data_IF_424131400612
#
_entry.id   IF_424131400612
#
_cell.length_a   1.000
_cell.length_b   1.000
_cell.length_c   1.000
_cell.angle_alpha   90.00
_cell.angle_beta   90.00
_cell.angle_gamma   90.00
#
_symmetry.space_group_name_H-M   'P 1'
#
loop_
_entity.id
_entity.type
_entity.pdbx_description
1 polymer ?
#
# COMPACT_ATOMS: atom_id res chain seq x y z
N UNK A 1 -13.99 11.67 -9.85
CA UNK A 1 -13.12 10.85 -10.50
C UNK A 1 -11.91 11.02 -10.75
N UNK A 2 -10.74 10.61 -10.03
CA UNK A 2 -9.39 10.69 -10.38
C UNK A 2 -8.44 10.55 -8.69
N UNK A 3 -8.69 9.17 -8.50
CA UNK A 3 -7.64 9.07 -7.57
C UNK A 3 -6.57 9.15 -8.00
N UNK A 4 -5.81 10.49 -7.35
CA UNK A 4 -4.21 10.30 -7.70
C UNK A 4 -3.35 9.76 -6.75
N UNK A 5 -3.78 8.15 -6.51
CA UNK A 5 -2.94 6.73 -6.74
C UNK A 5 -1.33 7.28 -7.31
N UNK A 6 -0.37 7.93 -6.73
CA UNK A 6 1.62 7.89 -6.70
C UNK A 6 1.42 6.45 -6.70
N UNK A 7 1.43 5.29 -7.93
CA UNK A 7 1.97 4.44 -7.48
C UNK A 7 3.14 4.22 -7.92
N UNK A 8 3.28 2.92 -6.81
CA UNK A 8 5.27 3.39 -6.35
C UNK A 8 5.84 1.93 -6.77
N UNK A 9 6.81 1.16 -8.01
CA UNK A 9 7.16 0.47 -8.09
C UNK A 9 8.27 -0.04 -7.68
N UNK A 10 8.45 -1.61 -7.01
CA UNK A 10 9.49 -1.88 -6.51
C UNK A 10 9.72 -3.06 -6.55
N UNK A 11 10.76 -3.43 -8.04
CA UNK A 11 10.95 -4.09 -8.88
C UNK A 11 9.61 -5.42 -9.30
N UNK A 12 9.10 -6.22 -8.41
CA UNK A 12 7.85 -6.54 -9.41
C UNK A 12 6.91 -6.34 -8.68
N UNK A 13 6.88 -5.48 -7.45
CA UNK A 13 5.50 -5.18 -7.40
C UNK A 13 5.50 -3.82 -7.70
N UNK A 14 3.72 -3.66 -7.86
CA UNK A 14 3.55 -2.24 -8.07
C UNK A 14 2.35 -1.98 -6.89
N UNK A 15 2.83 -1.10 -5.76
CA UNK A 15 2.12 -0.62 -4.77
C UNK A 15 1.30 0.87 -5.22
N UNK A 16 0.31 0.78 -4.41
CA UNK A 16 -0.56 1.86 -5.25
C UNK A 16 -1.50 2.14 -3.52
N UNK A 17 -1.01 3.01 -2.83
CA UNK A 17 -1.60 3.79 -1.57
C UNK A 17 -2.43 4.78 -1.66
N UNK A 18 -3.23 4.11 -1.07
CA UNK A 18 -4.69 5.12 -0.83
C UNK A 18 -5.19 5.48 0.56
N UNK A 19 -5.40 6.76 0.70
CA UNK A 19 -6.38 7.21 1.87
C UNK A 19 -7.42 7.86 1.36
N UNK A 20 -8.70 6.59 2.27
CA UNK A 20 -10.05 6.74 2.24
C UNK A 20 -10.50 7.61 3.41
N UNK A 21 -11.50 8.53 3.01
CA UNK A 21 -12.11 9.46 4.04
C UNK A 21 -12.82 8.48 5.12
N UNK A 22 -12.90 8.65 6.07
CA UNK A 22 -13.73 7.66 7.23
C UNK A 22 -15.03 8.66 8.11
N UNK A 23 -15.52 9.90 7.71
CA UNK A 23 -16.37 10.93 8.01
C UNK A 23 -15.70 11.62 9.73
N UNK A 24 -16.18 12.55 9.40
CA UNK A 24 -15.56 13.58 10.57
C UNK A 24 -14.05 14.14 9.96
N UNK A 25 -13.50 14.31 8.83
CA UNK A 25 -12.30 14.61 8.62
C UNK A 25 -11.32 13.64 8.79
N UNK A 26 -11.57 12.54 9.57
CA UNK A 26 -10.25 11.69 9.15
C UNK A 26 -10.44 10.89 8.36
N UNK A 27 -9.07 10.22 7.73
CA UNK A 27 -9.27 9.29 6.79
C UNK A 27 -8.34 7.88 7.53
N UNK A 28 -8.82 6.72 6.87
CA UNK A 28 -8.23 5.55 6.76
C UNK A 28 -7.33 5.30 5.68
N UNK A 29 -6.09 4.87 5.99
CA UNK A 29 -4.98 4.20 5.58
C UNK A 29 -5.45 2.92 4.83
N UNK A 30 -4.92 2.84 3.44
CA UNK A 30 -4.94 1.63 2.80
C UNK A 30 -3.59 1.23 1.54
N UNK A 31 -3.72 0.39 1.40
CA UNK A 31 -2.96 -0.01 -0.16
C UNK A 31 -2.78 -1.35 -0.51
N UNK A 32 -2.97 -1.15 -2.26
CA UNK A 32 -2.95 -2.50 -2.86
C UNK A 32 -1.61 -2.76 -3.40
N UNK A 33 -0.65 -3.70 -3.25
CA UNK A 33 0.14 -4.33 -3.69
C UNK A 33 0.17 -5.52 -4.80
N UNK A 34 0.03 -5.28 -5.99
CA UNK A 34 -0.17 -6.01 -7.53
C UNK A 34 1.59 -6.31 -7.54
N UNK A 35 1.51 -7.78 -7.65
CA UNK A 35 2.43 -8.56 -8.29
C UNK A 35 2.92 -9.79 -9.11
N UNK A 36 3.87 -9.74 -9.71
CA UNK A 36 3.51 -10.67 -11.12
C UNK A 36 4.39 -10.30 -12.08
N UNK A 37 4.90 -11.58 -12.92
CA UNK A 37 5.86 -11.20 -14.29
C UNK A 37 4.99 -12.89 -15.19
N UNK A 38 4.15 -12.39 -16.03
CA UNK A 38 3.60 -13.51 -16.58
C UNK A 38 2.33 -14.09 -16.00
N UNK A 39 2.34 -15.42 -16.22
CA UNK A 39 0.79 -16.10 -15.89
C UNK A 39 -0.27 -15.92 -15.10
N UNK A 40 0.42 -15.18 -13.62
CA UNK A 40 -0.27 -15.18 -12.58
C UNK A 40 0.12 -13.41 -11.90
N UNK A 41 -0.77 -12.89 -11.93
CA UNK A 41 -0.87 -11.39 -11.41
C UNK A 41 -1.80 -11.63 -9.78
N UNK A 42 -0.96 -11.38 -8.58
CA UNK A 42 -1.84 -11.07 -7.78
C UNK A 42 -1.90 -9.73 -6.78
N UNK A 43 -3.17 -9.40 -6.61
CA UNK A 43 -3.57 -8.54 -6.20
C UNK A 43 -3.40 -8.68 -4.30
N UNK A 44 -2.73 -7.96 -3.48
CA UNK A 44 -2.77 -7.90 -2.21
C UNK A 44 -3.33 -6.61 -1.51
N UNK A 45 -4.28 -6.68 -1.15
CA UNK A 45 -5.09 -5.28 -0.51
C UNK A 45 -4.80 -5.50 0.84
N UNK A 46 -3.62 -4.34 1.43
CA UNK A 46 -3.79 -4.20 2.98
C UNK A 46 -4.71 -3.28 3.22
N UNK A 47 -5.66 -3.27 4.20
CA UNK A 47 -6.70 -2.16 4.86
C UNK A 47 -6.04 -1.86 6.45
N UNK A 48 -6.21 -0.89 6.93
CA UNK A 48 -5.56 -0.47 7.98
C UNK A 48 -6.79 0.10 8.88
N UNK A 49 -6.61 -0.14 10.58
CA UNK A 49 -7.52 0.24 11.06
C UNK A 49 -7.35 1.84 11.87
N UNK A 50 -6.08 2.48 11.56
CA UNK A 50 -5.43 3.05 12.27
C UNK A 50 -6.32 4.50 11.32
N UNK A 51 -6.87 5.19 12.19
CA UNK A 51 -7.57 6.82 11.82
C UNK A 51 -6.10 8.20 12.02
N UNK A 52 -6.03 8.90 10.62
CA UNK A 52 -5.33 9.96 10.48
C UNK A 52 -6.13 11.08 10.39
N UNK A 53 -5.20 11.90 10.65
CA UNK A 53 -6.17 13.53 10.27
C UNK A 53 -6.31 14.57 9.36
N UNK A 54 -4.81 13.71 8.42
CA UNK A 54 -4.67 14.08 7.28
C UNK A 54 -4.96 12.85 6.04
N UNK A 55 -4.63 13.08 4.78
CA UNK A 55 -4.77 12.28 3.65
C UNK A 55 -3.20 11.72 3.50
N UNK A 56 -2.41 13.22 3.63
CA UNK A 56 -1.12 12.76 3.37
C UNK A 56 -0.37 11.41 4.84
N UNK A 57 -0.44 11.68 5.65
CA UNK A 57 -0.30 11.16 6.62
C UNK A 57 -1.10 9.55 6.61
N UNK A 58 -2.18 8.86 5.84
CA UNK A 58 -2.15 7.97 5.56
C UNK A 58 -2.16 7.39 4.11
N UNK A 59 -1.73 8.15 3.65
CA UNK A 59 -0.83 7.43 2.45
C UNK A 59 0.48 7.01 2.79
N UNK A 60 1.66 8.32 3.57
CA UNK A 60 3.03 8.05 4.01
C UNK A 60 2.93 6.45 5.00
N UNK A 61 2.07 6.39 5.87
CA UNK A 61 1.78 5.08 6.83
C UNK A 61 1.33 4.05 5.69
N UNK A 62 0.49 3.92 4.21
CA UNK A 62 0.16 2.91 3.58
C UNK A 62 1.57 2.41 2.89
N UNK A 63 2.15 3.48 2.45
CA UNK A 63 3.80 3.31 1.80
C UNK A 63 4.44 2.70 2.87
N UNK A 64 4.38 3.03 3.84
CA UNK A 64 5.87 2.68 4.67
C UNK A 64 5.59 1.42 4.74
N UNK A 65 4.48 0.98 5.62
CA UNK A 65 4.08 -0.73 5.63
C UNK A 65 3.55 -1.33 4.46
N UNK A 66 3.81 -0.95 2.93
CA UNK A 66 4.01 -1.57 1.92
C UNK A 66 5.58 -2.03 1.69
N UNK A 67 6.11 -1.00 1.55
CA UNK A 67 8.14 -1.32 1.74
C UNK A 67 8.21 -1.95 3.05
N UNK A 68 8.11 -2.03 4.07
CA UNK A 68 8.29 -3.47 4.73
C UNK A 68 7.44 -4.60 4.43
N UNK A 69 6.49 -4.48 4.14
CA UNK A 69 6.06 -5.75 3.59
C UNK A 69 6.80 -6.78 2.39
N UNK A 70 7.14 -5.90 1.55
CA UNK A 70 8.29 -6.08 0.69
C UNK A 70 9.48 -6.29 1.07
N UNK A 71 9.91 -5.83 1.53
CA UNK A 71 11.22 -6.04 2.41
C UNK A 71 10.92 -7.72 2.81
N UNK A 72 10.53 -7.63 3.77
CA UNK A 72 10.15 -9.11 4.66
C UNK A 72 9.79 -10.15 2.74
N UNK A 73 9.26 -10.06 2.43
CA UNK A 73 9.47 -10.99 1.13
C UNK A 73 10.42 -11.08 0.18
N UNK A 74 10.73 -10.46 -0.03
CA UNK A 74 12.60 -10.18 -0.76
C UNK A 74 13.02 -10.59 0.35
N UNK A 75 13.39 -10.70 1.50
CA UNK A 75 14.95 -10.89 2.94
C UNK A 75 14.56 -12.48 1.75
N UNK A 76 15.69 -13.15 1.60
CA UNK A 76 15.58 -14.61 1.60
C UNK A 76 15.54 -15.26 3.38
N UNK A 77 14.79 -16.04 3.12
CA UNK A 77 14.91 -17.00 4.33
C UNK A 77 15.55 -17.73 4.98
N UNK A 78 16.99 -16.98 5.35
CA UNK A 78 18.45 -17.67 5.72
C UNK A 78 18.24 -19.08 6.15
N UNK A 79 17.95 -20.46 5.61
CA UNK A 79 18.63 -21.62 5.79
C UNK A 79 19.80 -22.12 6.19
#
# INVERSE_FOLDING_TARGET
MNSDHTKIEVGKYLVSPLAKPQGAGQYVASVSIRSGRGSGTHDRVMRFSALFDSASAALHYATEHAMRWIHERQAPACA
#
